data_IF_037425592349
#
_entry.id   IF_037425592349
#
_cell.length_a   1.000
_cell.length_b   1.000
_cell.length_c   1.000
_cell.angle_alpha   90.00
_cell.angle_beta   90.00
_cell.angle_gamma   90.00
#
_symmetry.space_group_name_H-M   'P 1'
#
loop_
_entity.id
_entity.type
_entity.pdbx_description
1 polymer ?
#
# COMPACT_ATOMS: atom_id res chain seq x y z
N UNK A 1 51.55 -10.96 20.02
CA UNK A 1 50.84 -10.12 19.96
C UNK A 1 50.21 -9.15 21.47
N UNK A 2 49.88 -8.32 21.39
CA UNK A 2 49.38 -7.41 22.56
C UNK A 2 48.03 -7.24 23.10
N UNK A 3 47.56 -7.39 24.19
CA UNK A 3 46.12 -7.76 24.53
C UNK A 3 45.33 -6.42 23.76
N UNK A 4 46.12 -5.69 23.33
CA UNK A 4 45.56 -4.37 22.88
C UNK A 4 44.93 -4.66 21.36
N UNK A 5 46.02 -5.02 20.73
CA UNK A 5 45.26 -6.19 19.39
C UNK A 5 44.43 -6.86 19.53
N UNK A 6 44.51 -7.54 20.34
CA UNK A 6 43.47 -8.82 20.42
C UNK A 6 41.79 -8.09 21.09
N UNK A 7 42.06 -7.33 21.82
CA UNK A 7 40.96 -6.24 22.24
C UNK A 7 40.56 -5.93 20.73
N UNK A 8 41.08 -5.00 19.92
CA UNK A 8 40.89 -4.10 18.80
C UNK A 8 40.15 -5.12 17.81
N UNK A 9 41.03 -6.37 17.40
CA UNK A 9 40.02 -7.14 16.65
C UNK A 9 38.59 -8.18 17.13
N UNK A 10 38.80 -7.71 18.68
CA UNK A 10 37.30 -8.19 19.02
C UNK A 10 35.93 -6.85 18.81
N UNK A 11 36.48 -6.17 19.10
CA UNK A 11 35.53 -4.77 18.89
C UNK A 11 35.12 -4.69 17.51
N UNK A 12 36.19 -4.82 16.48
CA UNK A 12 35.85 -4.61 15.42
C UNK A 12 34.84 -5.80 14.76
N UNK A 13 35.05 -7.11 15.10
CA UNK A 13 34.17 -8.21 14.75
C UNK A 13 32.73 -7.78 15.25
N UNK A 14 32.63 -7.43 16.98
CA UNK A 14 31.06 -6.77 17.12
C UNK A 14 30.77 -5.94 16.54
N UNK A 15 31.51 -4.86 15.72
CA UNK A 15 30.72 -3.58 14.91
C UNK A 15 29.92 -4.15 13.85
N UNK A 16 31.06 -5.38 13.37
CA UNK A 16 30.68 -5.59 12.06
C UNK A 16 29.23 -6.45 11.86
N UNK A 17 29.60 -7.27 13.01
CA UNK A 17 28.23 -8.37 12.86
C UNK A 17 26.51 -7.29 13.71
N UNK A 18 27.07 -6.07 14.14
CA UNK A 18 26.00 -5.18 14.36
C UNK A 18 25.85 -4.57 12.83
N UNK A 19 26.51 -4.04 12.16
CA UNK A 19 25.97 -3.06 11.05
C UNK A 19 25.39 -4.82 10.13
N UNK A 20 26.37 -5.91 9.98
CA UNK A 20 25.38 -7.10 8.98
C UNK A 20 23.89 -7.30 9.71
N UNK A 21 23.74 -7.11 10.86
CA UNK A 21 22.33 -7.25 11.39
C UNK A 21 21.06 -6.29 11.05
N UNK A 22 22.02 -5.11 10.61
CA UNK A 22 21.46 -3.78 10.81
C UNK A 22 21.41 -3.50 9.38
N UNK A 23 21.94 -4.20 8.29
CA UNK A 23 21.78 -4.47 7.10
C UNK A 23 20.50 -5.39 6.44
N UNK A 24 20.87 -6.61 7.24
CA UNK A 24 19.56 -8.07 6.92
C UNK A 24 18.46 -7.22 7.08
N UNK A 25 18.10 -6.28 8.27
CA UNK A 25 16.82 -6.04 8.66
C UNK A 25 16.78 -4.64 7.28
N UNK A 26 17.46 -3.73 7.12
CA UNK A 26 16.99 -3.72 5.90
C UNK A 26 16.75 -4.13 4.36
N UNK A 27 17.04 -4.80 4.36
CA UNK A 27 16.86 -6.44 3.04
C UNK A 27 15.47 -6.71 3.45
N UNK A 28 15.68 -7.07 4.57
CA UNK A 28 14.46 -7.75 4.87
C UNK A 28 13.16 -6.46 5.28
N UNK A 29 13.56 -5.67 5.53
CA UNK A 29 12.38 -4.43 5.26
C UNK A 29 12.05 -4.17 3.72
N UNK A 30 12.56 -4.52 3.16
CA UNK A 30 12.56 -3.89 1.20
C UNK A 30 12.17 -5.35 0.99
N UNK A 31 12.54 -6.34 0.77
CA UNK A 31 11.84 -7.99 1.07
C UNK A 31 10.27 -8.06 1.46
N UNK A 32 9.93 -7.69 2.77
CA UNK A 32 8.45 -7.47 3.15
C UNK A 32 7.68 -6.24 2.30
N UNK A 33 8.36 -5.11 2.26
CA UNK A 33 7.61 -4.18 1.04
C UNK A 33 6.87 -4.78 0.21
N UNK A 34 7.94 -5.65 -1.02
CA UNK A 34 7.19 -6.05 -2.21
C UNK A 34 6.96 -7.28 -1.79
N UNK A 35 6.53 -8.56 -0.82
CA UNK A 35 6.06 -8.91 -0.58
C UNK A 35 4.52 -8.61 -0.35
N UNK A 36 4.43 -7.80 0.56
CA UNK A 36 2.87 -6.87 0.26
C UNK A 36 2.49 -6.77 -0.43
N UNK A 37 3.36 -5.78 -1.78
CA UNK A 37 3.01 -5.48 -2.86
C UNK A 37 2.16 -5.99 -3.75
N UNK A 38 3.18 -7.38 -3.72
CA UNK A 38 2.73 -8.71 -4.24
C UNK A 38 1.34 -9.41 -3.90
N UNK A 39 1.36 -9.00 -2.55
CA UNK A 39 -0.14 -9.57 -1.83
C UNK A 39 -1.37 -8.71 -2.20
N UNK A 40 -1.19 -7.51 -2.47
CA UNK A 40 -2.48 -6.59 -2.84
C UNK A 40 -2.84 -6.49 -4.69
N UNK A 41 -1.78 -7.31 -5.53
CA UNK A 41 -1.59 -6.91 -6.66
C UNK A 41 -2.24 -8.27 -7.11
N UNK A 42 -2.05 -9.79 -6.21
CA UNK A 42 -2.77 -11.19 -6.64
C UNK A 42 -4.20 -10.55 -6.19
N UNK A 43 -4.67 -10.08 -5.13
CA UNK A 43 -5.72 -10.17 -4.48
C UNK A 43 -6.72 -9.27 -5.73
N UNK A 44 -5.88 -8.13 -6.12
CA UNK A 44 -6.67 -7.53 -7.23
C UNK A 44 -6.69 -8.00 -8.60
N UNK A 45 -6.04 -8.94 -8.71
CA UNK A 45 -6.18 -10.17 -10.02
C UNK A 45 -6.92 -11.06 -9.69
N UNK A 46 -7.05 -11.76 -8.76
CA UNK A 46 -8.31 -12.44 -8.30
C UNK A 46 -9.85 -12.03 -8.29
N UNK A 47 -9.61 -10.31 -7.84
CA UNK A 47 -11.46 -10.04 -7.68
C UNK A 47 -11.61 -9.63 -9.41
N UNK A 48 -10.74 -8.75 -10.04
CA UNK A 48 -11.12 -8.38 -11.27
C UNK A 48 -11.09 -9.56 -12.42
N UNK A 49 -10.56 -10.71 -12.06
CA UNK A 49 -10.66 -12.33 -13.10
C UNK A 49 -12.46 -12.94 -13.14
N UNK A 50 -12.74 -12.26 -11.69
CA UNK A 50 -14.11 -13.01 -11.35
C UNK A 50 -15.14 -11.78 -12.21
N UNK A 51 -15.11 -11.00 -12.60
CA UNK A 51 -16.01 -9.99 -13.47
C UNK A 51 -16.72 -10.79 -14.53
N UNK A 52 -17.94 -10.37 -14.61
CA UNK A 52 -18.48 -11.03 -15.74
C UNK A 52 -18.02 -10.69 -17.16
N UNK A 53 -18.21 -11.81 -17.85
CA UNK A 53 -17.87 -11.60 -19.67
C UNK A 53 -19.08 -9.79 -19.84
N UNK A 54 -19.78 -9.81 -19.64
CA UNK A 54 -21.08 -8.75 -19.83
C UNK A 54 -20.77 -7.58 -19.24
N UNK A 55 -19.83 -7.74 -18.14
CA UNK A 55 -19.23 -6.19 -17.52
C UNK A 55 -18.15 -5.84 -18.38
N UNK A 56 -16.84 -7.20 -19.00
CA UNK A 56 -16.23 -6.51 -19.55
C UNK A 56 -16.39 -6.20 -20.77
N UNK A 57 -17.00 -6.57 -21.30
CA UNK A 57 -17.43 -6.57 -22.98
C UNK A 57 -18.50 -5.31 -23.14
N UNK A 58 -19.56 -5.90 -22.48
CA UNK A 58 -20.77 -5.18 -22.70
C UNK A 58 -21.04 -3.47 -21.75
N UNK A 59 -20.51 -3.96 -21.03
CA UNK A 59 -20.44 -2.82 -19.76
C UNK A 59 -21.71 -2.84 -19.00
N UNK A 60 -22.07 -4.05 -18.75
CA UNK A 60 -23.47 -3.98 -18.21
C UNK A 60 -22.99 -4.74 -17.09
N UNK A 61 -23.23 -4.37 -15.84
CA UNK A 61 -22.83 -5.05 -14.57
C UNK A 61 -24.51 -6.24 -14.40
N UNK A 62 -23.52 -7.44 -13.80
CA UNK A 62 -24.48 -8.16 -13.05
C UNK A 62 -24.83 -7.80 -11.69
N UNK A 63 -25.58 -8.30 -11.24
CA UNK A 63 -25.99 -8.34 -9.65
C UNK A 63 -24.52 -9.07 -8.83
N UNK A 64 -24.08 -10.27 -9.68
CA UNK A 64 -22.34 -10.68 -9.10
C UNK A 64 -21.45 -9.84 -9.45
N UNK A 65 -21.36 -8.89 -10.00
CA UNK A 65 -20.50 -7.78 -10.66
C UNK A 65 -20.76 -6.92 -9.36
N UNK A 66 -21.63 -6.56 -8.92
CA UNK A 66 -21.63 -5.31 -7.57
C UNK A 66 -21.09 -5.96 -6.51
N UNK A 67 -20.79 -7.29 -6.31
CA UNK A 67 -20.26 -7.97 -5.44
C UNK A 67 -18.65 -7.71 -5.33
N UNK A 68 -17.86 -7.81 -6.44
CA UNK A 68 -16.82 -8.05 -6.98
C UNK A 68 -17.00 -6.46 -6.51
N UNK A 69 -17.35 -5.36 -7.38
CA UNK A 69 -16.96 -4.09 -7.14
C UNK A 69 -16.87 -3.83 -5.49
N UNK A 70 -17.87 -4.23 -4.73
CA UNK A 70 -17.86 -4.20 -3.03
C UNK A 70 -16.46 -4.86 -2.59
N UNK A 71 -15.98 -5.59 -3.21
CA UNK A 71 -14.93 -6.71 -2.59
C UNK A 71 -13.72 -5.76 -3.06
N UNK A 72 -13.38 -4.66 -4.58
CA UNK A 72 -12.47 -3.87 -4.57
C UNK A 72 -12.82 -2.97 -4.22
N UNK A 73 -13.96 -1.97 -3.50
CA UNK A 73 -13.70 -1.20 -2.93
C UNK A 73 -12.88 -1.44 -1.37
N UNK A 74 -13.46 -2.82 -0.70
CA UNK A 74 -12.67 -3.03 0.43
C UNK A 74 -11.07 -3.19 0.65
N UNK A 75 -10.90 -3.67 -0.90
CA UNK A 75 -9.22 -3.46 -1.04
C UNK A 75 -8.58 -2.42 -1.33
N UNK A 76 -9.15 -1.28 -1.86
CA UNK A 76 -8.64 -0.16 -1.65
C UNK A 76 -9.10 0.71 -0.12
N UNK A 77 -9.57 0.19 0.80
CA UNK A 77 -9.39 1.15 1.53
C UNK A 77 -8.57 0.36 2.49
N UNK A 78 -8.58 -1.26 2.30
CA UNK A 78 -7.30 -2.10 3.24
C UNK A 78 -5.81 -1.22 2.60
N UNK A 79 -5.60 -0.72 1.34
CA UNK A 79 -4.22 -0.05 0.98
C UNK A 79 -4.35 1.09 1.32
N UNK A 80 -5.10 2.07 1.62
CA UNK A 80 -5.27 3.61 2.27
C UNK A 80 -4.49 3.43 4.15
N UNK A 81 -5.26 2.45 4.10
CA UNK A 81 -5.01 1.73 5.57
C UNK A 81 -3.49 1.79 6.07
N UNK A 82 -3.10 1.01 5.01
CA UNK A 82 -1.53 0.68 4.93
C UNK A 82 -0.88 1.72 4.61
N UNK A 83 -1.21 2.85 3.71
CA UNK A 83 -0.58 4.15 3.51
C UNK A 83 -0.41 4.46 4.75
N UNK A 84 -1.67 5.00 5.11
CA UNK A 84 -1.92 5.54 6.87
C UNK A 84 -0.66 5.16 8.10
N UNK A 85 -0.68 3.65 7.99
CA UNK A 85 -0.04 3.10 8.40
C UNK A 85 2.02 3.31 8.23
N UNK A 86 2.51 3.62 7.09
CA UNK A 86 3.18 4.08 6.95
C UNK A 86 4.01 2.25 6.45
N UNK A 87 3.18 1.42 5.80
CA UNK A 87 3.60 -0.29 5.47
C UNK A 87 3.36 -0.05 4.07
N UNK A 88 2.65 1.00 2.98
CA UNK A 88 3.08 1.21 2.04
C UNK A 88 4.06 2.38 1.27
N UNK A 89 4.95 2.21 0.27
CA UNK A 89 6.07 3.23 0.05
C UNK A 89 5.16 4.26 -0.84
N UNK A 90 5.53 5.68 -0.70
CA UNK A 90 4.87 6.70 -1.26
C UNK A 90 4.74 6.31 -2.55
N UNK A 91 6.08 6.09 -3.36
CA UNK A 91 6.25 5.74 -5.05
C UNK A 91 4.54 4.66 -5.24
N UNK A 92 4.91 3.53 -4.54
CA UNK A 92 3.80 2.52 -4.54
C UNK A 92 1.57 3.20 -4.63
N UNK A 93 2.08 3.74 -3.55
CA UNK A 93 0.97 4.42 -3.26
C UNK A 93 0.46 5.48 -4.11
N UNK A 94 1.11 6.48 -4.68
CA UNK A 94 1.06 6.66 -5.58
C UNK A 94 0.28 6.77 -6.67
N UNK A 95 1.08 5.88 -7.38
CA UNK A 95 0.38 5.15 -8.93
C UNK A 95 -0.98 4.18 -8.53
N UNK A 96 -0.76 3.49 -7.56
CA UNK A 96 -1.83 2.95 -7.01
C UNK A 96 -3.71 3.58 -6.73
N UNK A 97 -2.97 5.04 -6.08
CA UNK A 97 -3.84 5.82 -6.13
C UNK A 97 -4.60 6.46 -7.39
N UNK A 98 -3.83 6.65 -8.53
CA UNK A 98 -3.91 6.92 -9.57
C UNK A 98 -4.47 5.84 -10.69
N UNK A 99 -4.49 4.87 -10.26
CA UNK A 99 -5.45 3.55 -11.11
C UNK A 99 -6.92 3.74 -10.56
N UNK A 100 -6.68 3.84 -8.77
CA UNK A 100 -7.95 3.66 -8.22
C UNK A 100 -8.91 4.81 -8.36
N UNK A 101 -8.13 6.34 -9.17
CA UNK A 101 -9.26 7.18 -9.35
C UNK A 101 -9.81 6.77 -11.01
N UNK A 102 -8.42 6.46 -11.73
CA UNK A 102 -9.56 6.12 -13.00
C UNK A 102 -10.69 4.55 -12.57
N UNK A 103 -10.01 3.95 -11.96
CA UNK A 103 -11.30 2.48 -12.01
C UNK A 103 -12.66 3.18 -11.63
N UNK A 104 -12.57 3.85 -10.22
CA UNK A 104 -13.39 4.95 -9.73
C UNK A 104 -14.43 5.73 -10.11
N UNK A 105 -13.99 6.24 -11.56
CA UNK A 105 -14.24 7.06 -11.97
C UNK A 105 -15.18 6.59 -13.60
N UNK A 106 -15.63 5.20 -13.24
CA UNK A 106 -16.46 4.09 -13.79
C UNK A 106 -17.93 4.56 -13.13
N UNK A 107 -18.63 5.12 -14.30
CA UNK A 107 -19.98 5.07 -13.69
C UNK A 107 -20.34 4.01 -12.40
N UNK A 108 -20.10 2.65 -13.14
CA UNK A 108 -20.81 1.38 -12.30
C UNK A 108 -20.14 1.34 -10.59
N UNK A 109 -18.55 1.83 -10.57
CA UNK A 109 -17.90 1.62 -9.28
C UNK A 109 -18.58 3.06 -9.03
N UNK A 110 -18.80 3.96 -9.39
CA UNK A 110 -18.84 5.35 -8.71
C UNK A 110 -20.68 4.90 -8.15
N UNK A 111 -21.39 4.61 -9.01
CA UNK A 111 -22.95 4.12 -7.79
C UNK A 111 -22.71 3.16 -7.00
N UNK A 112 -21.71 2.18 -7.02
CA UNK A 112 -21.62 1.17 -6.01
C UNK A 112 -21.14 1.93 -5.15
N UNK A 113 -19.97 2.80 -5.07
CA UNK A 113 -19.15 3.88 -3.88
C UNK A 113 -20.07 4.41 -3.35
N UNK A 114 -21.65 5.09 -3.90
CA UNK A 114 -22.09 6.19 -3.17
C UNK A 114 -23.02 5.39 -2.88
N UNK A 115 -23.84 4.15 -2.86
CA UNK A 115 -24.53 3.43 -2.04
C UNK A 115 -24.21 3.08 -0.82
N UNK A 116 -22.54 2.72 -0.77
CA UNK A 116 -21.71 1.86 0.21
C UNK A 116 -20.81 3.04 0.79
N UNK A 117 -21.05 4.11 0.24
CA UNK A 117 -19.64 5.31 0.77
C UNK A 117 -19.78 5.39 2.76
N UNK A 118 -20.41 5.41 3.79
CA UNK A 118 -20.33 5.44 5.14
C UNK A 118 -19.32 4.51 5.11
N UNK A 119 -18.76 2.94 4.53
CA UNK A 119 -18.15 2.13 5.03
C UNK A 119 -16.98 2.28 4.44
N UNK A 120 -16.35 3.06 3.45
CA UNK A 120 -15.30 3.47 2.76
C UNK A 120 -14.63 4.87 2.71
N UNK A 121 -14.57 5.29 3.84
CA UNK A 121 -14.09 6.35 4.51
C UNK A 121 -13.15 6.82 3.75
N UNK A 122 -11.95 6.30 3.14
CA UNK A 122 -10.68 6.41 2.43
C UNK A 122 -10.46 6.61 1.61
N UNK A 123 -11.27 5.32 0.45
CA UNK A 123 -11.47 5.62 -0.95
C UNK A 123 -12.46 7.06 -1.23
N UNK A 124 -13.48 7.32 -0.67
CA UNK A 124 -14.29 8.42 -1.11
C UNK A 124 -13.20 9.86 -0.50
N UNK A 125 -11.95 9.80 0.58
CA UNK A 125 -11.15 10.59 0.48
C UNK A 125 -10.16 10.85 -0.54
N UNK A 126 -9.79 9.80 -1.51
CA UNK A 126 -9.26 9.32 -2.87
C UNK A 126 -9.77 9.71 -4.28
N UNK A 127 -11.06 9.62 -3.69
CA UNK A 127 -12.32 10.45 -4.76
C UNK A 127 -12.57 12.16 -4.73
N UNK A 128 -12.29 12.16 -3.61
CA UNK A 128 -13.24 13.74 -2.86
C UNK A 128 -11.45 14.79 -2.63
N UNK A 129 -11.00 13.98 -2.05
CA UNK A 129 -9.54 14.76 -1.85
C UNK A 129 -8.56 14.86 -3.03
N UNK A 130 -7.40 15.85 -2.29
CA UNK A 130 -6.30 16.83 -3.41
C UNK A 130 -5.79 15.71 -4.46
N UNK A 131 -5.65 16.02 -5.48
CA UNK A 131 -4.49 14.61 -6.91
C UNK A 131 -3.52 14.41 -5.97
N UNK A 132 -2.77 15.09 -4.89
CA UNK A 132 -1.47 14.84 -4.28
C UNK A 132 -1.79 13.63 -3.12
N UNK A 133 -3.12 13.62 -2.70
CA UNK A 133 -3.48 13.27 -1.54
C UNK A 133 -2.56 12.21 -0.93
N UNK A 134 -1.87 12.23 0.15
CA UNK A 134 -0.87 11.31 0.85
C UNK A 134 -1.24 11.07 2.56
N UNK A 135 -2.10 9.68 2.85
CA UNK A 135 -2.49 9.32 4.22
C UNK A 135 -1.51 9.00 5.22
N UNK A 136 -0.19 8.97 5.14
CA UNK A 136 0.88 8.92 6.22
C UNK A 136 1.55 10.69 6.20
N UNK A 137 0.75 10.88 7.47
CA UNK A 137 1.41 12.30 7.98
C UNK A 137 3.10 12.45 7.47
N UNK A 138 3.44 12.91 6.11
CA UNK A 138 4.96 13.77 6.82
C UNK A 138 5.94 13.99 7.72
N UNK A 139 6.53 13.26 7.97
CA UNK A 139 7.11 13.32 9.35
C UNK A 139 7.80 14.85 9.16
N UNK A 140 7.38 15.74 9.48
CA UNK A 140 8.04 17.36 9.60
C UNK A 140 9.10 17.03 10.74
N UNK A 141 10.56 17.40 9.93
CA UNK A 141 11.77 17.44 10.60
C UNK A 141 11.91 18.73 11.46
N UNK A 142 10.97 19.74 11.57
CA UNK A 142 11.26 20.85 12.33
C UNK A 142 10.89 20.53 13.94
N UNK A 143 10.38 19.78 14.25
CA UNK A 143 9.77 20.04 15.41
C UNK A 143 10.10 19.15 16.98
N UNK A 144 11.67 18.73 15.92
CA UNK A 144 12.27 18.37 17.53
C UNK A 144 13.57 18.84 17.77
N UNK A 145 13.48 20.26 17.71
CA UNK A 145 14.61 21.30 18.28
C UNK A 145 13.87 22.35 19.20
N UNK A 146 13.32 22.01 20.24
CA UNK A 146 12.72 22.83 21.47
C UNK A 146 13.00 22.88 22.62
#
# INVERSE_FOLDING_TARGET
MSNETISIIFQSITLLAVFAAVWQLFLRSTAMHRDMEMTFVQRYWEIMDRRSPQLVIDGKPTPEDELIILQYLRLCEDEFDHRRQGKLPRQTWEAWRDAMREQLSDAHFADVLQKTSPHYPGVRQVMTGAPDLDPHPRRNRFTERA
#
